data_IF_605947563808
#
_entry.id   IF_605947563808
#
_cell.length_a   1.000
_cell.length_b   1.000
_cell.length_c   1.000
_cell.angle_alpha   90.00
_cell.angle_beta   90.00
_cell.angle_gamma   90.00
#
_symmetry.space_group_name_H-M   'P 1'
#
loop_
_entity.id
_entity.type
_entity.pdbx_description
1 polymer ?
#
# COMPACT_ATOMS: atom_id res chain seq x y z
N UNK A 1 2.78 19.62 -6.05
CA UNK A 1 2.28 19.07 -5.11
C UNK A 1 1.63 19.90 -4.31
N UNK A 2 2.28 20.96 -3.75
CA UNK A 2 1.75 21.64 -3.02
C UNK A 2 0.57 22.86 -3.62
N UNK A 3 0.57 23.18 -5.14
CA UNK A 3 -0.53 23.80 -5.33
C UNK A 3 -1.95 22.79 -5.57
N UNK A 4 -2.19 21.73 -5.47
CA UNK A 4 -3.22 20.74 -5.36
C UNK A 4 -3.89 20.73 -3.67
N UNK A 5 -3.04 20.97 -2.89
CA UNK A 5 -3.36 20.70 -1.52
C UNK A 5 -4.28 22.52 -1.09
N UNK A 6 -3.71 23.06 -1.82
CA UNK A 6 -4.33 24.38 -1.22
C UNK A 6 -5.20 24.82 -2.23
N UNK A 7 -5.75 24.24 -3.68
CA UNK A 7 -6.60 24.29 -4.61
C UNK A 7 -8.50 23.57 -2.97
N UNK A 8 -7.56 22.52 -2.58
CA UNK A 8 -8.90 21.52 -1.60
C UNK A 8 -9.53 22.34 -0.74
N UNK A 9 -8.25 23.22 0.31
CA UNK A 9 -8.76 23.73 1.19
C UNK A 9 -9.64 25.17 0.98
N UNK A 10 -9.34 25.89 -0.08
CA UNK A 10 -9.99 26.97 -0.86
C UNK A 10 -11.53 26.79 -1.50
N UNK A 11 -12.01 25.51 -2.36
CA UNK A 11 -13.55 25.17 -2.06
C UNK A 11 -14.02 25.39 -1.00
N UNK A 12 -13.59 24.98 0.24
CA UNK A 12 -14.11 24.39 1.39
C UNK A 12 -14.35 25.90 2.02
N UNK A 13 -13.67 26.52 1.98
CA UNK A 13 -13.80 28.08 2.05
C UNK A 13 -14.55 28.58 1.83
N UNK A 14 -15.33 28.56 0.78
CA UNK A 14 -16.46 29.61 -0.05
C UNK A 14 -18.21 29.00 0.38
N UNK A 15 -18.30 28.28 1.26
CA UNK A 15 -19.42 27.48 1.80
C UNK A 15 -19.52 28.08 3.22
N UNK A 16 -18.85 28.88 4.14
CA UNK A 16 -19.25 29.19 4.80
C UNK A 16 -19.98 30.31 5.56
N UNK A 17 -21.41 30.12 5.21
CA UNK A 17 -22.44 31.07 6.30
C UNK A 17 -22.65 30.18 7.50
N UNK A 18 -21.96 30.96 8.53
CA UNK A 18 -22.12 30.77 9.70
C UNK A 18 -22.19 29.93 10.93
N UNK A 19 -21.52 29.85 11.96
CA UNK A 19 -21.36 28.63 13.38
C UNK A 19 -21.36 27.09 13.25
N UNK A 20 -20.08 26.81 13.56
CA UNK A 20 -19.30 27.05 15.46
C UNK A 20 -17.83 26.26 15.02
N UNK A 21 -17.35 27.45 15.76
CA UNK A 21 -15.99 26.93 15.69
C UNK A 21 -15.39 26.67 17.23
N UNK A 22 -15.75 25.43 17.31
CA UNK A 22 -15.01 24.15 18.25
C UNK A 22 -13.76 22.86 17.53
N UNK A 23 -14.05 23.11 16.56
CA UNK A 23 -13.16 22.02 16.42
C UNK A 23 -11.90 22.29 15.57
N UNK A 24 -11.17 23.41 15.34
CA UNK A 24 -9.67 23.64 14.63
C UNK A 24 -8.91 23.51 15.48
N UNK A 25 -8.60 23.43 16.51
CA UNK A 25 -7.45 23.96 17.14
C UNK A 25 -6.79 21.84 17.44
N UNK A 26 -8.04 20.81 18.23
CA UNK A 26 -7.12 20.07 17.74
C UNK A 26 -6.82 19.23 16.44
N UNK A 27 -7.56 19.78 15.52
CA UNK A 27 -6.70 19.53 13.97
C UNK A 27 -5.44 20.16 13.62
N UNK A 28 -5.71 21.16 13.92
CA UNK A 28 -4.11 21.79 13.79
C UNK A 28 -2.71 21.65 14.72
N UNK A 29 -3.23 21.05 16.27
CA UNK A 29 -2.27 20.41 16.94
C UNK A 29 -1.57 19.19 16.13
N UNK A 30 -2.83 18.44 15.83
CA UNK A 30 -2.66 16.81 14.88
C UNK A 30 -1.46 16.99 13.58
N UNK A 31 -1.91 17.87 13.18
CA UNK A 31 -1.11 18.14 12.09
C UNK A 31 0.08 18.88 11.65
N UNK A 32 0.21 19.70 13.13
CA UNK A 32 1.50 20.11 13.76
C UNK A 32 2.45 18.83 13.96
N UNK A 33 1.64 17.84 14.96
CA UNK A 33 2.51 16.31 15.35
C UNK A 33 3.03 15.66 14.20
N UNK A 34 2.29 15.65 13.42
CA UNK A 34 2.37 15.18 11.80
C UNK A 34 3.74 15.93 11.23
N UNK A 35 3.17 16.79 10.92
CA UNK A 35 4.57 17.38 10.31
C UNK A 35 6.00 17.50 10.82
N UNK A 36 5.84 17.80 12.02
CA UNK A 36 7.11 17.74 12.84
C UNK A 36 7.65 15.77 12.56
N UNK A 37 6.83 15.42 13.00
CA UNK A 37 7.34 13.60 12.90
C UNK A 37 7.24 13.60 11.54
N UNK A 38 7.02 13.42 9.91
CA UNK A 38 7.42 13.65 8.97
C UNK A 38 8.97 14.39 8.72
N UNK A 39 9.04 15.26 9.22
CA UNK A 39 10.59 16.15 9.56
C UNK A 39 11.52 14.75 10.13
N UNK A 40 11.34 14.47 11.65
CA UNK A 40 11.87 13.94 12.16
C UNK A 40 12.27 12.06 11.66
N UNK A 41 11.56 11.85 10.97
CA UNK A 41 11.15 10.33 10.33
C UNK A 41 12.46 10.75 8.84
N UNK A 42 12.44 11.82 8.46
CA UNK A 42 13.40 12.13 7.10
C UNK A 42 14.98 12.23 7.52
N UNK A 43 14.91 12.75 8.81
CA UNK A 43 16.79 12.95 9.53
C UNK A 43 16.82 11.45 10.06
N UNK A 44 16.25 10.61 10.11
CA UNK A 44 16.34 9.58 11.07
C UNK A 44 16.66 8.16 10.61
N UNK A 45 15.81 8.76 8.94
CA UNK A 45 16.30 7.60 7.93
C UNK A 45 17.72 7.44 7.27
N UNK A 46 18.26 8.63 7.38
CA UNK A 46 19.51 8.91 6.94
C UNK A 46 20.71 8.36 8.86
N UNK A 47 19.89 8.55 9.79
CA UNK A 47 21.00 8.61 10.62
C UNK A 47 20.95 7.09 11.32
N UNK A 48 20.19 6.09 11.08
CA UNK A 48 19.83 4.80 11.73
C UNK A 48 20.87 3.79 11.15
N UNK A 49 21.44 3.48 12.01
CA UNK A 49 22.90 2.76 12.46
C UNK A 49 22.66 1.38 12.73
N UNK A 50 22.50 1.66 14.14
CA UNK A 50 22.14 0.30 15.30
C UNK A 50 20.52 0.08 15.38
N UNK A 51 20.60 -1.09 15.82
CA UNK A 51 19.14 -1.46 16.34
C UNK A 51 18.18 -0.45 17.30
N UNK A 52 18.71 0.07 17.97
CA UNK A 52 18.15 1.08 18.90
C UNK A 52 17.39 2.19 18.10
N UNK A 53 18.50 2.67 16.49
CA UNK A 53 17.82 3.69 15.90
C UNK A 53 16.85 3.32 15.33
N UNK A 54 16.77 1.66 14.71
CA UNK A 54 16.21 1.59 14.15
C UNK A 54 14.69 1.41 14.41
N UNK A 55 14.61 0.75 15.92
CA UNK A 55 13.19 0.79 16.74
C UNK A 55 12.73 2.41 16.98
N UNK A 56 13.59 3.20 17.21
CA UNK A 56 12.77 4.12 17.21
C UNK A 56 12.70 4.90 16.10
N UNK A 57 12.61 4.84 14.73
CA UNK A 57 12.54 4.93 13.38
C UNK A 57 11.15 4.30 13.68
N UNK A 58 10.61 2.96 13.30
CA UNK A 58 9.64 2.27 13.29
C UNK A 58 8.68 2.94 14.37
N UNK A 59 8.83 3.52 15.31
CA UNK A 59 8.57 4.07 16.37
C UNK A 59 7.64 5.24 16.00
N UNK A 60 8.55 6.01 15.37
CA UNK A 60 8.79 7.29 14.80
C UNK A 60 7.42 7.22 13.64
N UNK A 61 7.66 5.61 12.94
CA UNK A 61 6.32 5.59 11.55
C UNK A 61 5.30 5.20 12.08
N UNK A 62 5.24 4.51 13.01
CA UNK A 62 4.01 4.06 14.27
C UNK A 62 3.30 4.84 14.55
N UNK A 63 3.80 6.34 15.32
CA UNK A 63 2.96 7.45 15.65
C UNK A 63 2.32 8.29 14.78
N UNK A 64 3.13 8.34 14.17
CA UNK A 64 3.18 8.96 12.33
C UNK A 64 1.55 8.41 12.16
N UNK A 65 1.90 7.23 11.64
CA UNK A 65 0.61 6.31 11.06
C UNK A 65 -0.59 6.68 12.26
N UNK A 66 -0.64 6.35 13.52
CA UNK A 66 -1.30 6.32 14.37
C UNK A 66 -2.51 7.64 13.91
N UNK A 67 -1.58 9.08 14.36
CA UNK A 67 -2.18 10.14 13.89
C UNK A 67 -2.56 10.46 12.51
N UNK A 68 -2.50 9.69 11.63
CA UNK A 68 -2.77 10.15 10.44
C UNK A 68 -3.98 9.10 10.38
N UNK A 69 -4.68 8.01 11.04
CA UNK A 69 -5.40 7.19 11.12
C UNK A 69 -6.71 8.01 12.16
N UNK A 70 -6.33 8.36 12.99
CA UNK A 70 -6.92 9.26 13.88
C UNK A 70 -7.71 10.89 13.45
N UNK A 71 -6.81 11.62 12.38
CA UNK A 71 -6.97 12.72 11.54
C UNK A 71 -8.40 12.31 10.38
N UNK A 72 -7.93 11.01 10.19
CA UNK A 72 -8.83 10.37 9.37
C UNK A 72 -10.44 9.63 9.73
N UNK A 73 -9.84 9.11 11.46
CA UNK A 73 -11.58 8.84 11.89
C UNK A 73 -12.23 10.41 12.32
N UNK A 74 -11.61 11.30 13.00
CA UNK A 74 -12.29 12.73 13.06
C UNK A 74 -13.00 13.12 11.76
N UNK A 75 -12.50 12.97 10.47
CA UNK A 75 -13.06 13.32 9.32
C UNK A 75 -14.13 12.47 9.31
N UNK A 76 -14.07 11.02 9.64
CA UNK A 76 -14.93 10.75 9.40
C UNK A 76 -16.36 11.10 9.96
N UNK A 77 -15.80 11.14 11.16
CA UNK A 77 -16.85 11.84 12.38
C UNK A 77 -17.95 13.17 11.68
N UNK A 78 -16.71 13.90 11.69
CA UNK A 78 -17.47 14.99 11.32
C UNK A 78 -18.50 14.97 9.63
N UNK A 79 -17.62 14.37 8.79
CA UNK A 79 -18.64 14.33 7.37
C UNK A 79 -19.91 13.42 7.63
N UNK A 80 -19.69 12.48 9.02
CA UNK A 80 -21.19 11.66 9.46
C UNK A 80 -21.73 12.86 9.85
N UNK A 81 -21.72 13.61 10.74
CA UNK A 81 -22.36 14.28 11.34
C UNK A 81 -23.18 15.79 10.69
N UNK A 82 -22.58 15.95 9.41
CA UNK A 82 -22.87 16.88 8.39
C UNK A 82 -23.90 15.53 7.44
N UNK A 83 -23.64 14.47 7.41
CA UNK A 83 -25.14 14.01 6.83
C UNK A 83 -26.31 13.77 7.44
N UNK A 84 -25.80 13.21 8.93
CA UNK A 84 -27.15 13.47 9.75
C UNK A 84 -27.54 14.84 9.56
N UNK A 85 -27.30 15.85 9.64
CA UNK A 85 -27.80 17.29 9.04
C UNK A 85 -28.59 17.48 8.42
N UNK A 86 -28.11 17.07 6.97
CA UNK A 86 -28.15 16.59 5.78
C UNK A 86 -29.82 15.95 5.28
N UNK A 87 -29.51 14.87 6.32
CA UNK A 87 -30.69 13.75 6.17
C UNK A 87 -31.57 14.73 6.83
N UNK A 88 -31.88 15.21 8.08
CA UNK A 88 -33.12 16.09 8.70
C UNK A 88 -33.35 17.24 7.87
N UNK A 89 -33.07 17.97 7.32
CA UNK A 89 -33.37 18.84 6.40
C UNK A 89 -33.69 18.46 5.06
N UNK A 90 -33.33 16.95 4.31
CA UNK A 90 -34.14 16.57 3.32
C UNK A 90 -35.35 16.10 3.82
N UNK A 91 -35.46 15.30 4.80
CA UNK A 91 -36.83 14.88 5.58
C UNK A 91 -37.72 16.38 5.64
N UNK A 92 -37.34 16.88 6.15
CA UNK A 92 -38.53 18.39 6.90
C UNK A 92 -38.64 18.91 5.20
N UNK A 93 -38.10 19.22 4.29
CA UNK A 93 -38.07 19.42 2.57
C UNK A 93 -39.02 18.65 2.14
N UNK A 94 -38.60 17.05 2.13
CA UNK A 94 -39.63 16.37 1.73
C UNK A 94 -41.03 16.10 2.27
N UNK A 95 -41.35 16.84 3.42
CA UNK A 95 -42.51 16.77 3.95
C UNK A 95 -43.24 17.73 3.39
N UNK A 96 -42.91 19.18 3.54
CA UNK A 96 -43.08 20.47 3.04
C UNK A 96 -43.62 20.30 1.72
N UNK A 97 -42.69 19.67 0.62
CA UNK A 97 -43.06 19.14 -0.84
C UNK A 97 -44.75 18.32 -0.67
N UNK A 98 -44.56 17.32 0.15
CA UNK A 98 -45.98 16.50 -0.14
C UNK A 98 -46.94 17.51 0.49
N UNK A 99 -47.15 18.28 1.38
CA UNK A 99 -47.73 19.14 1.16
C UNK A 99 -48.31 19.97 0.31
N UNK A 100 -47.54 20.45 0.06
CA UNK A 100 -47.41 21.32 -1.21
C UNK A 100 -48.19 20.57 -2.19
N UNK A 101 -48.15 19.17 -2.81
CA UNK A 101 -48.34 18.80 -3.83
C UNK A 101 -49.61 18.33 -3.82
N UNK A 102 -50.40 17.86 -2.09
CA UNK A 102 -51.51 17.55 -2.06
C UNK A 102 -52.61 18.65 -2.08
N UNK A 103 -51.84 19.86 -1.64
CA UNK A 103 -52.77 21.13 -1.82
C UNK A 103 -53.12 21.50 -3.11
N UNK A 104 -51.73 21.23 -3.54
CA UNK A 104 -51.96 21.94 -5.09
C UNK A 104 -53.45 20.83 -6.08
N UNK A 105 -53.46 19.69 -5.76
CA UNK A 105 -54.30 18.34 -6.08
C UNK A 105 -55.64 18.79 -5.56
N UNK A 106 -55.63 18.59 -4.28
CA UNK A 106 -57.13 19.42 -3.49
C UNK A 106 -57.88 20.91 -4.63
N UNK A 107 -56.50 21.90 -4.90
CA UNK A 107 -57.59 23.02 -5.18
C UNK A 107 -57.40 22.41 -6.86
N UNK A 108 -57.26 21.67 -7.18
CA UNK A 108 -57.45 21.28 -8.85
C UNK A 108 -56.10 22.20 -10.06
N UNK A 109 -56.64 21.65 -10.89
CA UNK A 109 -56.20 23.15 -11.67
C UNK A 109 -57.10 23.71 -12.17
N UNK A 110 -57.10 24.33 -11.54
CA UNK A 110 -57.72 25.59 -12.16
C UNK A 110 -56.96 26.19 -13.12
N UNK A 111 -57.74 26.64 -13.89
CA UNK A 111 -57.66 27.18 -15.64
C UNK A 111 -57.81 28.45 -15.31
N UNK A 112 -56.41 29.17 -15.49
CA UNK A 112 -56.17 30.64 -15.88
C UNK A 112 -57.22 31.17 -16.45
N UNK A 113 -58.08 30.66 -17.48
CA UNK A 113 -58.91 31.61 -18.06
C UNK A 113 -60.67 31.13 -17.13
N UNK A 114 -60.63 30.30 -16.58
CA UNK A 114 -61.71 30.08 -15.83
C UNK A 114 -61.37 30.98 -14.11
N UNK A 115 -60.20 31.05 -13.90
CA UNK A 115 -59.93 32.64 -12.64
C UNK A 115 -60.24 33.65 -13.53
N UNK A 116 -59.94 33.57 -14.93
CA UNK A 116 -60.54 35.28 -15.43
C UNK A 116 -61.68 35.73 -15.76
N UNK A 117 -62.21 34.31 -15.77
CA UNK A 117 -64.02 35.01 -16.05
C UNK A 117 -64.99 34.69 -14.90
N UNK A 118 -63.99 34.40 -13.42
CA UNK A 118 -65.11 34.27 -12.45
C UNK A 118 -65.08 35.32 -11.39
N UNK A 119 -64.22 36.26 -11.37
CA UNK A 119 -63.58 37.23 -11.05
C UNK A 119 -64.83 38.73 -11.19
N UNK A 120 -65.39 39.36 -10.25
CA UNK A 120 -66.21 40.42 -10.45
C UNK A 120 -65.36 41.73 -10.85
N UNK A 121 -64.26 41.48 -9.62
CA UNK A 121 -63.49 43.28 -9.24
C UNK A 121 -62.11 42.74 -10.12
N UNK A 122 -61.46 43.58 -10.51
CA UNK A 122 -59.94 43.51 -11.10
C UNK A 122 -58.85 43.76 -10.07
N UNK A 123 -59.53 44.49 -8.83
CA UNK A 123 -58.23 44.63 -7.75
C UNK A 123 -58.12 42.96 -7.29
N UNK A 124 -59.24 42.36 -7.09
CA UNK A 124 -59.07 41.01 -7.00
C UNK A 124 -58.74 40.02 -7.99
N UNK A 125 -58.75 40.17 -9.49
CA UNK A 125 -57.84 39.12 -9.84
C UNK A 125 -56.78 39.83 -10.03
N UNK A 126 -56.13 41.00 -10.32
CA UNK A 126 -54.78 41.04 -9.88
C UNK A 126 -54.04 40.69 -8.54
N UNK A 127 -54.44 40.77 -7.48
CA UNK A 127 -53.83 40.07 -6.94
C UNK A 127 -53.72 38.60 -6.19
N UNK A 128 -54.92 38.05 -7.04
CA UNK A 128 -55.16 36.58 -7.31
C UNK A 128 -53.91 35.93 -8.10
N UNK A 129 -53.76 36.74 -9.24
CA UNK A 129 -52.74 36.34 -10.42
C UNK A 129 -51.20 36.86 -9.77
N UNK A 130 -50.61 37.65 -8.87
CA UNK A 130 -49.80 38.15 -7.89
C UNK A 130 -49.35 36.94 -7.05
N UNK A 131 -50.27 36.46 -6.54
CA UNK A 131 -50.29 35.27 -5.11
C UNK A 131 -50.12 33.90 -6.00
N UNK A 132 -50.39 33.79 -7.14
CA UNK A 132 -50.28 32.69 -8.05
C UNK A 132 -48.77 32.56 -8.37
N UNK A 133 -48.08 33.24 -9.25
CA UNK A 133 -46.82 33.94 -9.38
C UNK A 133 -46.29 33.87 -8.21
N UNK A 134 -46.22 33.91 -7.46
CA UNK A 134 -45.21 34.09 -5.72
C UNK A 134 -45.27 32.82 -5.65
N UNK A 135 -46.45 32.21 -6.18
CA UNK A 135 -46.30 30.46 -4.85
C UNK A 135 -45.49 29.35 -6.26
N UNK A 136 -45.69 29.78 -7.53
CA UNK A 136 -45.10 29.37 -8.70
C UNK A 136 -43.72 29.52 -8.27
N UNK A 137 -43.06 30.78 -7.95
CA UNK A 137 -41.85 30.81 -7.80
C UNK A 137 -41.00 30.16 -6.40
N UNK A 138 -41.81 30.37 -5.67
CA UNK A 138 -41.60 29.47 -4.37
C UNK A 138 -41.62 28.05 -4.83
N UNK A 139 -42.25 27.23 -5.41
CA UNK A 139 -42.38 26.24 -5.82
C UNK A 139 -41.27 26.08 -6.36
N UNK A 140 -40.87 26.35 -7.19
CA UNK A 140 -39.39 25.81 -8.12
C UNK A 140 -38.24 26.51 -7.47
N UNK A 141 -38.25 27.43 -6.07
CA UNK A 141 -37.18 27.48 -5.44
C UNK A 141 -36.99 26.10 -4.84
N UNK A 142 -38.02 25.96 -3.82
CA UNK A 142 -38.33 25.19 -2.89
C UNK A 142 -37.53 23.45 -3.78
N UNK A 143 -37.70 23.03 -4.59
CA UNK A 143 -37.81 22.49 -5.43
C UNK A 143 -36.19 22.35 -6.01
N UNK A 144 -35.70 23.17 -6.68
CA UNK A 144 -34.03 23.50 -6.77
C UNK A 144 -33.40 23.58 -5.51
N UNK A 145 -33.93 24.05 -4.25
CA UNK A 145 -33.02 23.82 -3.48
C UNK A 145 -32.66 22.69 -2.80
N UNK A 146 -34.10 21.62 -2.41
CA UNK A 146 -34.01 20.67 -2.11
C UNK A 146 -33.14 19.45 -3.42
N UNK A 147 -33.20 19.96 -4.21
CA UNK A 147 -31.98 19.32 -5.23
C UNK A 147 -30.62 19.27 -5.24
N UNK A 148 -30.18 21.12 -4.39
CA UNK A 148 -28.81 20.58 -4.07
C UNK A 148 -28.25 20.18 -2.71
N UNK A 149 -29.44 20.59 -1.81
CA UNK A 149 -29.32 19.61 -0.83
C UNK A 149 -29.31 18.37 -1.44
N UNK A 150 -30.23 17.28 -2.00
CA UNK A 150 -29.93 15.87 -2.17
C UNK A 150 -28.30 15.45 -2.56
N UNK A 151 -27.92 16.72 -4.01
CA UNK A 151 -26.38 16.56 -4.61
C UNK A 151 -25.47 16.62 -3.24
N UNK A 152 -25.67 17.62 -2.27
CA UNK A 152 -24.38 18.19 -1.23
C UNK A 152 -24.89 16.70 -0.49
N UNK A 153 -25.87 15.69 -0.34
CA UNK A 153 -25.78 14.51 1.12
C UNK A 153 -24.95 13.53 0.10
N UNK A 154 -25.33 13.30 -1.38
CA UNK A 154 -24.65 12.38 -2.35
C UNK A 154 -23.08 12.72 -2.19
N UNK A 155 -22.82 13.52 -1.86
CA UNK A 155 -21.30 13.78 -2.42
C UNK A 155 -20.50 13.94 -1.01
N UNK A 156 -21.33 14.24 0.20
CA UNK A 156 -20.84 13.78 1.16
C UNK A 156 -20.43 12.08 1.73
N UNK A 157 -21.46 11.56 1.37
CA UNK A 157 -21.61 10.56 1.41
C UNK A 157 -20.63 9.41 0.90
N UNK A 158 -20.46 9.73 -0.47
CA UNK A 158 -19.08 9.10 -1.52
C UNK A 158 -17.81 9.47 -0.65
N UNK A 159 -17.71 10.97 -0.09
CA UNK A 159 -16.45 11.52 0.61
C UNK A 159 -16.29 10.39 2.40
N UNK A 160 -17.30 10.04 2.70
CA UNK A 160 -17.35 9.01 3.77
C UNK A 160 -16.96 7.64 3.64
N UNK A 161 -17.32 7.30 1.86
CA UNK A 161 -17.03 5.64 1.90
C UNK A 161 -15.59 5.72 1.29
N UNK A 162 -15.02 6.73 0.61
CA UNK A 162 -13.69 7.12 0.24
C UNK A 162 -12.51 7.25 1.69
N UNK A 163 -12.88 7.86 2.62
CA UNK A 163 -12.31 8.17 3.63
C UNK A 163 -12.33 6.70 3.86
N UNK A 164 -13.44 5.83 4.36
CA UNK A 164 -13.10 4.59 5.13
C UNK A 164 -12.23 3.58 4.55
N UNK A 165 -12.62 3.40 3.18
CA UNK A 165 -11.30 2.71 2.04
C UNK A 165 -10.34 3.57 2.66
N UNK A 166 -9.71 4.58 2.34
CA UNK A 166 -8.20 4.97 3.45
C UNK A 166 -7.60 4.61 4.36
N UNK A 167 -9.34 4.67 5.51
CA UNK A 167 -8.67 4.35 6.91
C UNK A 167 -8.40 3.06 6.80
N UNK A 168 -9.20 2.21 6.14
CA UNK A 168 -8.82 0.18 6.05
C UNK A 168 -7.23 0.46 5.79
N UNK A 169 -6.81 0.85 4.64
CA UNK A 169 -5.96 0.84 3.78
C UNK A 169 -4.43 1.01 5.08
N UNK A 170 -4.58 2.33 5.80
CA UNK A 170 -4.08 2.69 6.84
C UNK A 170 -3.79 2.03 8.22
N UNK A 171 -4.47 1.22 8.24
CA UNK A 171 -4.83 0.43 9.65
C UNK A 171 -4.22 -1.20 9.26
N UNK A 172 -4.54 -1.79 8.32
CA UNK A 172 -3.19 -2.56 7.80
C UNK A 172 -1.59 -1.94 7.36
N UNK A 173 -1.63 -0.84 6.70
CA UNK A 173 -0.33 -0.68 6.71
C UNK A 173 0.53 -0.68 7.90
N UNK A 174 -0.44 0.31 9.27
CA UNK A 174 -0.56 -0.07 10.91
C UNK A 174 0.41 -1.09 11.17
N UNK A 175 -0.32 -2.22 10.90
CA UNK A 175 -0.27 -3.57 11.31
C UNK A 175 0.95 -4.32 11.01
N UNK A 176 1.37 -3.77 9.80
CA UNK A 176 2.48 -4.65 8.73
C UNK A 176 3.87 -3.74 9.62
N UNK A 177 3.75 -2.40 9.89
CA UNK A 177 5.01 -2.02 10.20
C UNK A 177 4.81 -2.24 11.70
N UNK A 178 3.86 -2.65 12.80
CA UNK A 178 4.06 -3.36 13.87
C UNK A 178 4.75 -4.80 13.91
N UNK A 179 4.28 -5.06 13.30
CA UNK A 179 4.69 -7.05 12.59
C UNK A 179 6.26 -6.84 12.02
N UNK A 180 6.90 -5.92 11.78
CA UNK A 180 8.29 -5.37 10.81
C UNK A 180 9.13 -5.03 12.18
N UNK A 181 8.25 -4.46 12.90
CA UNK A 181 9.55 -3.99 14.41
C UNK A 181 9.71 -5.17 15.19
N UNK A 182 8.28 -5.78 15.23
CA UNK A 182 8.44 -7.08 16.16
C UNK A 182 9.33 -7.87 15.69
N UNK A 183 9.18 -8.41 15.13
CA UNK A 183 10.19 -9.23 13.79
C UNK A 183 11.58 -9.00 14.37
N UNK A 184 11.68 -7.47 13.39
CA UNK A 184 13.40 -7.24 14.07
C UNK A 184 13.48 -7.43 15.24
N UNK A 185 13.34 -6.78 16.57
CA UNK A 185 13.59 -7.66 17.76
C UNK A 185 13.37 -8.75 17.92
N UNK A 186 12.54 -9.75 17.36
CA UNK A 186 12.50 -11.48 17.97
C UNK A 186 14.10 -12.19 17.35
N UNK A 187 14.29 -11.56 16.11
CA UNK A 187 15.18 -11.99 15.21
C UNK A 187 17.00 -11.20 15.54
N UNK A 188 16.86 -10.19 16.34
CA UNK A 188 18.18 -9.73 16.75
C UNK A 188 18.25 -10.08 18.18
N UNK A 189 17.20 -10.84 18.81
CA UNK A 189 16.79 -11.05 20.07
C UNK A 189 16.84 -9.45 21.12
N UNK A 190 17.13 -8.35 20.91
CA UNK A 190 17.13 -6.92 21.36
C UNK A 190 18.42 -6.97 21.39
N UNK A 191 19.44 -7.69 20.37
CA UNK A 191 20.91 -7.68 20.53
C UNK A 191 21.85 -6.48 19.69
N UNK A 192 22.17 -5.66 19.97
CA UNK A 192 23.16 -4.78 18.98
C UNK A 192 23.53 -5.68 18.25
N UNK A 193 24.95 -6.31 18.78
CA UNK A 193 25.80 -7.64 18.23
C UNK A 193 25.38 -8.31 17.11
N UNK A 194 23.71 -8.72 17.56
CA UNK A 194 23.31 -10.12 16.57
C UNK A 194 22.97 -9.04 14.92
N UNK A 195 22.38 -7.92 15.66
CA UNK A 195 21.97 -7.04 14.74
C UNK A 195 23.15 -6.49 13.77
N UNK A 196 23.70 -6.52 14.43
CA UNK A 196 25.37 -5.87 13.25
C UNK A 196 26.02 -6.89 12.42
N UNK A 197 25.87 -7.89 13.30
CA UNK A 197 26.25 -9.45 12.36
C UNK A 197 25.32 -9.52 11.29
N UNK A 198 24.37 -9.48 11.35
CA UNK A 198 23.33 -9.88 10.59
C UNK A 198 23.57 -8.49 8.97
N UNK A 199 23.40 -7.79 9.41
CA UNK A 199 23.93 -6.78 8.70
C UNK A 199 25.21 -6.83 7.77
N UNK A 200 26.40 -6.85 8.43
CA UNK A 200 27.87 -7.34 8.06
C UNK A 200 27.57 -8.01 6.96
N UNK A 201 26.99 -9.51 7.24
CA UNK A 201 26.57 -10.73 6.41
C UNK A 201 25.82 -10.52 5.02
N UNK A 202 24.98 -9.90 5.02
CA UNK A 202 24.41 -9.33 3.83
C UNK A 202 25.02 -8.19 3.04
N UNK A 203 26.26 -7.24 3.94
CA UNK A 203 26.93 -6.71 3.11
C UNK A 203 28.11 -7.50 2.01
N UNK A 204 28.60 -8.19 2.74
CA UNK A 204 29.45 -9.14 2.30
C UNK A 204 28.94 -9.87 1.58
N UNK A 205 28.08 -10.41 1.68
CA UNK A 205 27.20 -11.60 0.44
C UNK A 205 27.27 -10.73 -0.83
N UNK A 206 26.35 -10.04 -0.53
CA UNK A 206 26.30 -8.37 -1.65
C UNK A 206 27.82 -8.27 -2.62
N UNK A 207 28.65 -7.67 -1.63
CA UNK A 207 29.93 -7.30 -2.06
C UNK A 207 30.94 -9.13 -3.13
N UNK A 208 30.31 -9.99 -2.16
CA UNK A 208 30.93 -11.34 -3.14
C UNK A 208 30.14 -11.60 -4.33
N UNK A 209 28.69 -11.60 -4.51
CA UNK A 209 27.91 -11.56 -5.51
C UNK A 209 28.57 -10.52 -7.11
N UNK A 210 28.71 -9.43 -6.08
CA UNK A 210 28.96 -8.13 -7.00
C UNK A 210 30.91 -8.64 -8.03
N UNK A 211 31.16 -9.32 -6.88
CA UNK A 211 32.83 -9.65 -7.38
C UNK A 211 32.87 -10.83 -8.43
N UNK A 212 31.84 -11.71 -8.18
CA UNK A 212 32.13 -12.74 -8.87
C UNK A 212 31.35 -12.51 -10.14
N UNK A 213 30.08 -11.33 -10.58
CA UNK A 213 30.03 -11.22 -11.68
C UNK A 213 31.28 -10.20 -12.75
N UNK A 214 31.76 -9.93 -11.98
CA UNK A 214 33.35 -9.56 -12.69
C UNK A 214 34.38 -10.13 -12.45
N UNK A 215 34.30 -11.37 -11.78
CA UNK A 215 35.68 -11.69 -12.38
C UNK A 215 35.08 -13.74 -12.32
N UNK A 216 34.21 -14.03 -12.89
CA UNK A 216 33.43 -15.07 -12.91
C UNK A 216 34.21 -16.21 -14.06
N UNK A 217 34.71 -17.59 -13.85
CA UNK A 217 35.05 -18.49 -15.20
C UNK A 217 34.26 -18.94 -15.72
N UNK A 218 34.16 -18.68 -16.92
CA UNK A 218 33.40 -19.55 -17.74
C UNK A 218 33.74 -21.01 -18.29
N UNK A 219 32.60 -21.73 -17.89
CA UNK A 219 32.66 -22.97 -17.80
C UNK A 219 32.15 -23.68 -18.72
N UNK A 220 31.14 -23.16 -19.38
CA UNK A 220 30.69 -23.72 -20.71
C UNK A 220 29.84 -23.22 -20.60
N UNK A 221 28.71 -23.97 -22.33
CA UNK A 221 27.23 -24.45 -22.17
C UNK A 221 27.02 -25.11 -21.38
N UNK A 222 25.63 -25.17 -21.03
CA UNK A 222 25.25 -26.19 -20.43
C UNK A 222 23.13 -25.82 -20.83
N UNK A 223 22.57 -27.61 -20.56
CA UNK A 223 21.17 -27.65 -20.93
C UNK A 223 20.36 -27.77 -19.64
N UNK A 224 19.28 -27.46 -20.18
CA UNK A 224 18.40 -27.51 -18.93
C UNK A 224 18.25 -28.91 -18.14
N UNK A 225 18.54 -28.97 -17.05
CA UNK A 225 18.38 -30.26 -16.26
C UNK A 225 19.97 -30.53 -15.93
N UNK A 226 21.08 -30.18 -16.66
CA UNK A 226 22.65 -30.63 -16.21
C UNK A 226 22.68 -30.41 -14.91
N UNK A 227 23.17 -30.92 -14.36
CA UNK A 227 24.15 -30.93 -12.91
C UNK A 227 25.04 -29.78 -12.90
N UNK A 228 25.22 -28.57 -12.43
CA UNK A 228 25.84 -28.09 -12.07
C UNK A 228 26.58 -27.83 -10.93
N UNK A 229 26.37 -28.46 -9.64
CA UNK A 229 26.65 -28.08 -8.65
C UNK A 229 25.94 -29.26 -7.55
N UNK A 230 26.60 -28.93 -6.20
CA UNK A 230 25.91 -29.71 -5.23
C UNK A 230 25.46 -28.31 -3.75
N UNK A 231 24.30 -28.21 -3.51
CA UNK A 231 23.98 -27.75 -2.21
C UNK A 231 24.95 -27.64 -1.53
N UNK A 232 25.21 -26.94 -1.42
CA UNK A 232 26.42 -26.80 -0.15
C UNK A 232 26.35 -25.31 1.12
N UNK A 233 27.48 -25.14 1.89
CA UNK A 233 27.15 -24.53 3.40
C UNK A 233 28.75 -22.82 2.49
N UNK A 234 28.94 -23.06 1.47
CA UNK A 234 30.28 -21.95 1.37
C UNK A 234 29.49 -20.10 1.87
N UNK A 235 30.49 -19.78 2.01
CA UNK A 235 30.78 -18.73 3.10
C UNK A 235 30.05 -18.76 4.39
N UNK A 236 29.84 -20.34 5.09
CA UNK A 236 29.58 -20.34 6.11
C UNK A 236 30.76 -19.89 7.03
N UNK A 237 31.27 -19.13 8.33
CA UNK A 237 30.05 -18.85 9.06
C UNK A 237 29.78 -17.23 8.48
N UNK A 238 30.47 -16.33 7.47
CA UNK A 238 30.53 -14.99 7.29
C UNK A 238 29.07 -14.93 6.90
N UNK A 239 28.81 -15.54 5.63
CA UNK A 239 27.75 -15.29 4.55
C UNK A 239 26.34 -16.38 4.30
N UNK A 240 26.60 -16.92 5.17
CA UNK A 240 25.74 -18.37 5.68
C UNK A 240 25.43 -18.79 6.83
N UNK A 241 24.50 -19.26 7.02
CA UNK A 241 24.25 -20.08 8.66
C UNK A 241 23.62 -21.19 8.55
N UNK A 242 23.70 -21.77 7.42
CA UNK A 242 23.22 -23.35 7.39
C UNK A 242 23.29 -23.77 5.52
N UNK A 243 23.36 -25.15 5.85
CA UNK A 243 23.41 -25.65 4.23
C UNK A 243 21.70 -25.00 3.76
N UNK A 244 22.02 -24.07 2.77
CA UNK A 244 21.16 -24.51 1.81
C UNK A 244 21.34 -23.94 0.40
N UNK A 245 20.51 -23.79 -0.80
CA UNK A 245 20.63 -23.32 -1.86
C UNK A 245 19.79 -21.85 -1.90
N UNK A 246 20.56 -20.44 -1.87
CA UNK A 246 19.54 -19.18 -2.17
C UNK A 246 19.95 -18.92 -4.17
N UNK A 247 18.89 -19.39 -4.69
CA UNK A 247 18.52 -19.23 -6.39
C UNK A 247 17.97 -18.01 -6.21
N UNK A 248 18.71 -16.93 -7.05
CA UNK A 248 18.24 -16.02 -7.94
C UNK A 248 17.70 -15.82 -9.15
N UNK A 249 16.74 -14.89 -9.66
CA UNK A 249 16.03 -14.37 -11.25
C UNK A 249 16.94 -13.14 -11.38
N UNK A 250 17.72 -12.59 -12.24
CA UNK A 250 17.58 -11.66 -12.63
C UNK A 250 17.64 -11.12 -14.20
N UNK A 251 16.96 -10.26 -14.23
CA UNK A 251 16.72 -9.31 -15.66
C UNK A 251 17.46 -8.38 -15.92
N UNK A 252 18.43 -8.07 -16.85
CA UNK A 252 19.21 -6.37 -16.62
C UNK A 252 19.70 -6.75 -14.97
N UNK A 253 20.08 -5.43 -14.31
CA UNK A 253 20.27 -5.50 -13.13
C UNK A 253 19.64 -6.00 -11.70
N UNK A 254 18.33 -5.76 -12.57
CA UNK A 254 16.60 -6.14 -11.61
C UNK A 254 16.70 -7.60 -11.15
N UNK A 255 16.51 -7.51 -9.68
CA UNK A 255 15.77 -8.78 -9.14
C UNK A 255 14.78 -9.01 -9.62
N UNK A 256 14.48 -10.07 -9.87
CA UNK A 256 12.81 -10.45 -10.22
C UNK A 256 12.10 -11.86 -9.20
N UNK A 257 11.29 -12.21 -9.12
CA UNK A 257 10.62 -13.01 -8.37
C UNK A 257 10.42 -14.70 -9.25
N UNK A 258 11.71 -15.03 -8.58
CA UNK A 258 11.97 -16.22 -9.51
C UNK A 258 10.72 -17.19 -9.42
N UNK A 259 10.08 -17.64 -8.92
CA UNK A 259 8.72 -18.46 -8.67
C UNK A 259 8.06 -18.02 -9.64
N UNK A 260 8.10 -16.74 -10.11
CA UNK A 260 7.35 -16.13 -11.35
C UNK A 260 7.57 -17.65 -13.38
N UNK A 261 9.29 -17.86 -12.43
CA UNK A 261 9.58 -18.46 -13.82
C UNK A 261 9.69 -20.10 -13.35
N UNK A 262 9.54 -20.92 -12.37
CA UNK A 262 9.57 -22.04 -11.89
C UNK A 262 8.26 -22.42 -11.75
N UNK A 263 7.70 -23.80 -12.12
CA UNK A 263 6.85 -24.85 -12.48
C UNK A 263 6.24 -24.88 -11.42
N UNK A 264 4.09 -25.00 -11.04
CA UNK A 264 3.98 -25.05 -10.07
C UNK A 264 4.23 -26.38 -9.30
N UNK A 265 4.63 -26.06 -8.04
CA UNK A 265 4.57 -27.49 -7.15
C UNK A 265 4.11 -27.21 -5.77
N UNK A 266 3.97 -28.10 -4.61
CA UNK A 266 3.56 -27.84 -3.45
C UNK A 266 4.90 -27.88 -2.68
N UNK A 267 5.29 -27.12 -1.99
CA UNK A 267 6.37 -27.30 -0.87
C UNK A 267 6.08 -27.61 0.26
N UNK A 268 7.34 -28.58 1.03
CA UNK A 268 7.37 -29.25 2.34
C UNK A 268 6.06 -28.87 3.21
N UNK A 269 5.55 -27.26 3.41
CA UNK A 269 4.42 -26.85 4.03
C UNK A 269 3.35 -27.01 3.88
N UNK A 270 3.16 -27.73 2.49
CA UNK A 270 1.63 -27.76 1.93
C UNK A 270 1.43 -25.86 1.04
N UNK A 271 1.84 -25.62 1.01
CA UNK A 271 2.07 -24.18 0.05
C UNK A 271 2.25 -24.29 -1.21
N UNK A 272 1.25 -24.19 -1.92
CA UNK A 272 1.45 -24.23 -4.02
C UNK A 272 2.14 -22.61 -4.37
N UNK A 273 3.24 -23.09 -4.60
CA UNK A 273 4.30 -21.89 -5.41
C UNK A 273 4.31 -22.08 -6.58
N UNK A 274 5.39 -21.43 -7.64
CA UNK A 274 5.26 -21.66 -8.52
C UNK A 274 4.43 -20.88 -9.75
N UNK A 275 4.68 -20.27 -10.64
CA UNK A 275 3.75 -20.17 -11.81
C UNK A 275 4.19 -20.15 -13.36
N UNK A 276 5.73 -20.45 -13.33
CA UNK A 276 6.08 -20.95 -14.52
C UNK A 276 6.39 -22.11 -14.73
N UNK A 277 7.11 -22.10 -16.05
CA UNK A 277 7.74 -23.31 -16.95
C UNK A 277 9.07 -24.14 -16.35
N UNK A 278 9.82 -23.33 -15.67
CA UNK A 278 10.93 -24.22 -15.50
C UNK A 278 11.23 -24.85 -14.49
N UNK A 279 11.83 -25.91 -14.85
CA UNK A 279 12.00 -27.19 -13.76
C UNK A 279 12.72 -26.32 -12.31
N UNK A 280 12.27 -26.31 -11.28
CA UNK A 280 12.90 -26.20 -9.99
C UNK A 280 14.34 -26.86 -10.15
N UNK A 281 15.22 -25.42 -9.52
CA UNK A 281 16.94 -26.42 -9.44
C UNK A 281 17.56 -27.42 -8.84
N UNK A 282 17.10 -27.33 -7.76
CA UNK A 282 16.63 -28.60 -6.95
C UNK A 282 15.46 -29.68 -7.07
N UNK A 283 15.94 -30.95 -7.03
CA UNK A 283 14.78 -32.30 -7.20
C UNK A 283 14.49 -32.56 -5.77
N UNK A 284 12.95 -33.21 -5.56
CA UNK A 284 13.00 -33.81 -4.52
C UNK A 284 11.84 -33.63 -3.10
N UNK A 285 11.81 -33.47 -2.02
CA UNK A 285 11.26 -32.64 -0.93
C UNK A 285 11.65 -31.17 -0.88
N UNK A 286 11.07 -30.66 -1.71
CA UNK A 286 11.73 -28.92 -1.52
C UNK A 286 10.61 -28.36 -0.12
N UNK A 287 12.16 -28.06 0.90
CA UNK A 287 11.32 -27.03 1.87
C UNK A 287 11.99 -25.88 1.48
N UNK A 288 10.91 -24.70 1.31
CA UNK A 288 11.53 -23.37 1.31
C UNK A 288 11.85 -22.38 2.43
N UNK A 289 13.10 -22.04 2.79
CA UNK A 289 12.94 -21.64 4.19
C UNK A 289 13.05 -19.96 4.05
N UNK A 290 12.89 -19.65 2.91
CA UNK A 290 12.93 -17.92 2.66
C UNK A 290 12.19 -17.72 1.36
N UNK A 291 11.63 -17.39 1.12
CA UNK A 291 10.69 -16.54 -0.27
C UNK A 291 11.17 -15.58 -0.88
N UNK A 292 11.21 -14.99 -2.17
CA UNK A 292 11.40 -13.75 -2.71
C UNK A 292 10.39 -12.70 -2.18
N UNK A 293 11.30 -11.23 -1.69
CA UNK A 293 10.61 -10.25 -0.94
C UNK A 293 10.42 -10.18 0.39
N UNK A 294 9.57 -9.50 0.79
CA UNK A 294 9.54 -8.98 2.36
C UNK A 294 9.14 -10.18 3.10
N UNK A 295 9.96 -10.84 4.14
CA UNK A 295 10.08 -11.62 4.76
C UNK A 295 10.34 -11.04 6.02
N UNK A 296 10.17 -11.86 7.51
CA UNK A 296 10.53 -11.72 8.92
C UNK A 296 12.07 -11.88 9.35
N UNK A 297 12.78 -12.00 8.20
CA UNK A 297 14.34 -12.14 7.58
C UNK A 297 15.03 -10.86 7.11
N UNK A 298 14.47 -10.44 6.11
CA UNK A 298 14.47 -9.36 4.95
C UNK A 298 14.73 -8.27 5.48
N UNK A 299 14.95 -7.36 6.42
CA UNK A 299 15.32 -6.51 6.94
C UNK A 299 16.38 -5.76 6.70
N UNK A 300 17.46 -6.72 6.58
CA UNK A 300 19.00 -6.94 6.65
C UNK A 300 19.42 -6.81 5.29
N UNK A 301 18.41 -6.92 4.29
CA UNK A 301 18.86 -6.23 2.63
C UNK A 301 18.47 -4.93 2.32
N UNK A 302 18.96 -4.05 3.38
CA UNK A 302 18.95 -2.62 2.64
C UNK A 302 19.05 -1.97 1.36
N UNK A 303 19.93 -2.82 1.06
CA UNK A 303 20.47 -2.38 -0.48
C UNK A 303 19.29 -3.30 -1.49
N UNK A 304 18.64 -3.91 -1.50
CA UNK A 304 17.36 -4.24 -2.36
C UNK A 304 15.96 -3.35 -1.58
N UNK A 305 16.04 -2.79 -0.36
CA UNK A 305 15.01 -2.07 0.26
C UNK A 305 14.38 -3.25 1.30
N UNK A 306 14.90 -3.56 1.94
CA UNK A 306 14.85 -4.72 3.22
C UNK A 306 13.81 -6.30 1.74
N UNK A 307 13.91 -6.62 0.75
CA UNK A 307 13.59 -7.35 0.01
C UNK A 307 14.72 -8.48 0.20
N UNK A 308 14.14 -9.88 -0.14
CA UNK A 308 15.32 -11.04 -0.35
C UNK A 308 14.94 -10.80 -1.44
N UNK A 309 16.12 -11.08 -2.00
CA UNK A 309 16.15 -11.17 -3.82
C UNK A 309 16.23 -12.01 -4.17
N UNK A 310 16.12 -13.47 -3.81
CA UNK A 310 16.02 -14.96 -4.06
C UNK A 310 15.30 -15.99 -3.55
N UNK A 311 14.86 -16.97 -3.24
CA UNK A 311 14.22 -17.68 -2.70
C UNK A 311 15.19 -19.11 -2.25
N UNK A 312 15.37 -19.09 -0.99
CA UNK A 312 16.49 -19.67 0.12
C UNK A 312 15.75 -21.35 -0.20
N UNK A 313 16.24 -22.34 -0.51
CA UNK A 313 15.67 -23.83 -0.05
C UNK A 313 16.55 -24.66 0.26
N UNK A 314 15.86 -26.22 0.72
CA UNK A 314 16.54 -26.91 1.04
C UNK A 314 15.85 -28.01 0.39
N UNK A 315 16.53 -29.23 0.20
CA UNK A 315 16.36 -30.40 -0.26
C UNK A 315 16.91 -31.74 0.28
N UNK A 316 15.87 -32.87 0.25
CA UNK A 316 16.79 -34.65 0.04
C UNK A 316 17.50 -34.87 -0.81
N UNK A 317 17.81 -33.47 -1.68
CA UNK A 317 18.37 -34.18 -2.74
C UNK A 317 19.21 -32.83 -3.09
N UNK A 318 20.89 -32.78 -3.17
CA UNK A 318 21.45 -31.66 -3.11
C UNK A 318 21.87 -31.87 -4.02
N UNK A 319 21.74 -31.88 -5.72
CA UNK A 319 22.27 -31.77 -6.80
C UNK A 319 21.47 -30.95 -7.47
N UNK A 320 22.25 -29.49 -7.67
CA UNK A 320 21.57 -28.18 -8.21
C UNK A 320 21.85 -28.58 -9.77
N UNK A 321 20.47 -28.40 -10.14
CA UNK A 321 20.53 -28.60 -12.12
C UNK A 321 20.20 -27.04 -12.27
N UNK A 322 20.77 -26.77 -13.86
CA UNK A 322 20.51 -25.16 -14.36
C UNK A 322 18.83 -25.60 -14.79
N UNK A 323 18.48 -24.62 -14.77
CA UNK A 323 16.72 -24.22 -14.78
C UNK A 323 16.31 -24.26 -16.15
N UNK A 324 17.30 -23.55 -17.04
CA UNK A 324 17.34 -23.51 -18.32
C UNK A 324 18.93 -23.51 -19.04
N UNK A 325 18.77 -23.59 -20.57
CA UNK A 325 20.12 -23.79 -21.62
C UNK A 325 20.47 -22.21 -21.34
N UNK A 326 22.10 -22.12 -21.38
CA UNK A 326 22.33 -21.22 -21.17
C UNK A 326 24.28 -21.17 -20.83
N UNK A 327 25.10 -20.41 -20.99
CA UNK A 327 26.26 -20.19 -20.51
C UNK A 327 26.52 -20.69 -19.01
N UNK A 328 27.50 -21.63 -18.48
CA UNK A 328 28.00 -21.77 -16.83
C UNK A 328 29.06 -20.66 -16.67
N UNK A 329 28.85 -19.52 -15.62
CA UNK A 329 30.04 -19.60 -15.01
C UNK A 329 29.60 -19.77 -14.03
N UNK A 330 31.33 -20.13 -13.06
CA UNK A 330 31.58 -20.18 -11.80
C UNK A 330 32.87 -19.22 -10.81
N UNK A 331 32.40 -19.01 -10.26
CA UNK A 331 33.67 -18.17 -8.85
C UNK A 331 33.23 -18.44 -7.07
N UNK A 332 34.84 -18.34 -7.02
CA UNK A 332 34.84 -18.10 -5.95
C UNK A 332 35.26 -16.93 -5.11
N UNK A 333 34.03 -16.24 -4.59
CA UNK A 333 34.73 -14.81 -3.89
C UNK A 333 35.00 -15.12 -2.09
N UNK A 334 35.66 -14.20 -1.12
CA UNK A 334 35.87 -14.07 -0.23
C UNK A 334 34.86 -13.36 0.57
N UNK A 335 33.65 -13.75 1.15
CA UNK A 335 32.90 -13.35 2.22
C UNK A 335 33.59 -13.16 3.55
N UNK A 336 33.51 -12.38 4.04
CA UNK A 336 34.19 -12.14 5.30
C UNK A 336 35.05 -12.73 5.44
N UNK A 337 35.74 -13.96 6.61
CA UNK A 337 36.72 -15.21 6.67
C UNK A 337 36.41 -16.09 5.56
N UNK A 338 35.39 -16.38 4.94
CA UNK A 338 34.84 -17.28 4.71
C UNK A 338 35.30 -17.48 2.90
N UNK A 339 35.03 -18.40 2.29
CA UNK A 339 35.24 -18.24 0.87
C UNK A 339 33.25 -18.92 0.29
N UNK A 340 32.66 -18.26 -0.31
CA UNK A 340 31.36 -18.03 -0.71
C UNK A 340 31.74 -18.30 -2.63
N UNK A 341 30.84 -19.87 -2.61
CA UNK A 341 31.14 -20.40 -4.02
C UNK A 341 29.42 -19.73 -5.07
N UNK A 342 29.88 -19.28 -6.02
CA UNK A 342 28.18 -18.70 -6.72
C UNK A 342 28.26 -19.26 -8.11
N UNK A 343 27.36 -20.08 -8.55
CA UNK A 343 27.39 -20.31 -10.14
C UNK A 343 26.57 -19.33 -10.41
N UNK A 344 26.40 -18.78 -11.92
CA UNK A 344 25.04 -18.43 -12.81
C UNK A 344 25.43 -18.78 -14.08
N UNK A 345 24.48 -19.01 -14.35
CA UNK A 345 23.97 -18.89 -15.91
C UNK A 345 23.69 -17.78 -16.92
N UNK A 346 24.40 -17.46 -17.91
CA UNK A 346 23.24 -16.67 -18.56
C UNK A 346 22.71 -17.25 -19.60
N UNK A 347 21.50 -16.95 -19.69
CA UNK A 347 20.19 -17.26 -20.39
C UNK A 347 20.04 -16.46 -21.46
N UNK A 348 20.85 -15.17 -22.20
CA UNK A 348 21.04 -14.34 -22.90
C UNK A 348 19.75 -13.71 -22.90
N UNK A 349 20.09 -12.40 -23.75
CA UNK A 349 18.60 -11.05 -23.41
C UNK A 349 18.46 -10.77 -22.10
N UNK A 350 19.79 -10.64 -21.52
CA UNK A 350 20.01 -10.21 -19.41
C UNK A 350 19.06 -10.76 -19.08
N UNK A 351 19.07 -12.34 -18.96
CA UNK A 351 17.75 -13.23 -18.43
C UNK A 351 19.31 -13.96 -17.43
N UNK A 352 19.74 -13.57 -16.31
CA UNK A 352 20.45 -14.63 -15.31
C UNK A 352 20.18 -15.23 -14.77
N UNK A 353 20.69 -16.51 -13.95
CA UNK A 353 20.19 -17.46 -12.53
C UNK A 353 21.50 -17.77 -11.85
N UNK A 354 21.13 -17.37 -10.31
CA UNK A 354 22.17 -17.20 -9.57
C UNK A 354 22.17 -18.25 -8.65
N UNK A 355 23.31 -19.12 -8.45
CA UNK A 355 22.86 -20.54 -7.84
C UNK A 355 24.37 -19.73 -6.54
N UNK A 356 24.13 -19.66 -4.83
CA UNK A 356 24.56 -19.39 -3.80
C UNK A 356 24.99 -20.78 -3.44
N UNK A 357 26.10 -20.39 -2.45
CA UNK A 357 26.50 -21.50 -1.23
C UNK A 357 26.48 -22.84 -1.60
N UNK A 358 27.14 -22.60 -3.07
CA UNK A 358 27.40 -24.06 -3.55
C UNK A 358 28.86 -25.01 -2.92
N UNK A 359 28.72 -25.78 -2.99
CA UNK A 359 29.78 -26.83 -2.36
C UNK A 359 31.15 -26.82 -2.56
#
# INVERSE_FOLDING_TARGET
>A
MKKILLTFLALILLLFGSGIVVHSSESEDKQRQIDELEKKLTELKSQAKTLADQVVYYENQIALNTLKISQTEDTIASLSGKITILEIRLKERSLILEKQILHSYKQGSLDPLQILFSVTDFSRLLSRFKYARIIQANNRRILHDTQVVQLNYAQQKNLVEDAKKKLEVQKKSLAVLREEKDNLLIQTKNNEAIYQKQLEQARLELAAIQAALAAATREGPVKTGDPIGLVGNSGYPSCSTGKHLHFEVRQGDSWVNAEGYLKNMTDKWGLNIGSGNWDWPIKGTVEVTQRYGKTDYSYVYKYSGGIHTGIDMVSDNDVIKAVADGTLYSSTQKCGSSDLNIKYIDHGSGLKTFYLHIQ
#
